data_IF_817671953420
#
_entry.id   IF_817671953420
#
_cell.length_a   1.000
_cell.length_b   1.000
_cell.length_c   1.000
_cell.angle_alpha   90.00
_cell.angle_beta   90.00
_cell.angle_gamma   90.00
#
_symmetry.space_group_name_H-M   'P 1'
#
loop_
_entity.id
_entity.type
_entity.pdbx_description
1 polymer ?
#
# COMPACT_ATOMS: atom_id res chain seq x y z
N UNK A 1 2.16 4.65 -3.05
CA UNK A 1 1.48 4.60 -4.92
C UNK A 1 1.78 5.89 -5.50
N UNK A 2 1.67 6.52 -6.84
CA UNK A 2 1.33 7.46 -7.53
C UNK A 2 0.78 8.51 -7.02
N UNK A 3 -0.78 8.32 -6.63
CA UNK A 3 -1.84 9.17 -5.77
C UNK A 3 -2.01 9.08 -4.30
N UNK A 4 -0.92 8.52 -3.43
CA UNK A 4 -0.64 8.57 -1.89
C UNK A 4 0.02 7.34 -1.52
N UNK A 5 0.65 8.32 -0.41
CA UNK A 5 2.20 7.96 0.20
C UNK A 5 2.03 8.11 1.87
N UNK A 6 2.41 6.57 2.00
CA UNK A 6 2.24 6.75 3.71
C UNK A 6 3.06 6.05 4.38
N UNK A 7 3.51 6.54 5.41
CA UNK A 7 4.33 7.02 6.58
C UNK A 7 4.03 5.96 7.67
N UNK A 8 4.11 4.95 8.40
CA UNK A 8 4.02 4.51 9.77
C UNK A 8 5.56 4.65 10.45
N UNK A 9 5.35 5.18 11.49
CA UNK A 9 6.35 4.78 12.80
C UNK A 9 6.06 3.60 13.42
N UNK A 10 6.71 2.51 13.46
CA UNK A 10 6.78 1.21 14.85
C UNK A 10 7.94 0.06 14.05
N UNK A 11 7.61 -0.72 15.38
CA UNK A 11 8.46 -1.61 15.21
C UNK A 11 7.97 -2.69 14.70
N UNK A 12 9.14 -4.04 13.65
CA UNK A 12 8.60 -4.81 12.61
C UNK A 12 8.53 -6.11 14.29
N UNK A 13 7.37 -6.44 14.81
CA UNK A 13 7.32 -7.49 15.95
C UNK A 13 7.12 -9.23 15.43
N UNK A 14 6.13 -9.07 14.69
CA UNK A 14 6.33 -10.50 14.01
C UNK A 14 6.69 -10.56 12.63
N UNK A 15 6.92 -11.48 11.92
CA UNK A 15 6.85 -11.65 10.67
C UNK A 15 5.89 -13.17 10.17
N UNK A 16 5.24 -13.25 9.16
CA UNK A 16 4.58 -14.33 9.11
C UNK A 16 4.65 -14.85 7.54
N UNK A 17 5.41 -15.81 7.49
CA UNK A 17 5.90 -16.46 5.72
C UNK A 17 5.03 -17.22 5.13
N UNK A 18 4.15 -16.80 4.07
CA UNK A 18 3.39 -18.03 3.16
C UNK A 18 3.66 -18.19 2.02
N UNK A 19 3.07 -18.79 1.16
CA UNK A 19 3.44 -19.23 0.23
C UNK A 19 4.15 -18.60 -0.87
N UNK A 20 3.18 -17.46 -0.91
CA UNK A 20 2.84 -16.20 -1.98
C UNK A 20 3.08 -14.43 -1.29
N UNK A 21 2.79 -14.34 0.05
CA UNK A 21 2.74 -13.39 0.64
C UNK A 21 3.73 -13.57 1.78
N UNK A 22 4.20 -12.62 2.66
CA UNK A 22 4.75 -12.27 3.60
C UNK A 22 3.58 -11.27 4.65
N UNK A 23 3.62 -11.43 5.69
CA UNK A 23 3.38 -10.09 6.42
C UNK A 23 3.88 -10.01 7.43
N UNK A 24 4.55 -8.90 7.79
CA UNK A 24 4.70 -8.19 8.66
C UNK A 24 3.59 -6.91 10.00
N UNK A 25 3.79 -7.73 10.76
CA UNK A 25 2.94 -7.05 12.02
C UNK A 25 3.94 -6.17 12.89
N UNK A 26 3.14 -4.88 13.24
CA UNK A 26 3.55 -4.25 14.18
C UNK A 26 2.47 -3.95 15.32
N UNK A 27 2.59 -2.98 16.25
CA UNK A 27 1.27 -2.72 17.14
C UNK A 27 0.15 -1.81 16.35
N UNK A 28 0.25 -1.13 15.73
CA UNK A 28 -1.08 -0.48 14.81
C UNK A 28 -0.90 0.07 13.68
N UNK A 29 0.16 -1.39 13.05
CA UNK A 29 0.25 -1.54 11.03
C UNK A 29 0.45 -3.26 11.48
N UNK A 30 -0.24 -2.91 9.50
CA UNK A 30 0.45 -4.03 9.33
C UNK A 30 0.88 -4.26 8.20
N UNK A 31 2.13 -4.58 7.50
CA UNK A 31 2.63 -4.84 5.88
C UNK A 31 2.33 -6.04 5.18
N UNK A 32 1.35 -6.37 4.24
CA UNK A 32 1.70 -7.13 3.46
C UNK A 32 2.33 -7.03 2.40
N UNK A 33 3.77 -8.13 2.42
CA UNK A 33 4.80 -8.39 1.02
C UNK A 33 4.22 -9.24 0.10
N UNK A 34 4.23 -8.93 -1.26
CA UNK A 34 4.19 -9.84 -2.30
C UNK A 34 5.49 -10.11 -3.23
N UNK A 35 6.36 -10.83 -2.61
CA UNK A 35 7.78 -11.04 -2.87
C UNK A 35 8.27 -10.87 -4.20
N UNK A 36 7.26 -11.95 -4.86
CA UNK A 36 7.36 -11.51 -6.21
C UNK A 36 7.72 -10.53 -7.29
N UNK A 37 7.12 -9.43 -6.75
CA UNK A 37 7.51 -8.33 -7.20
C UNK A 37 8.75 -7.63 -6.68
N UNK A 38 9.60 -8.12 -5.66
CA UNK A 38 11.05 -7.13 -5.21
C UNK A 38 11.68 -7.75 -6.26
N UNK A 39 12.15 -6.98 -6.31
CA UNK A 39 13.63 -7.40 -7.06
C UNK A 39 15.39 -6.81 -6.63
N UNK A 40 15.10 -5.68 -5.99
CA UNK A 40 16.20 -4.76 -5.96
C UNK A 40 15.89 -4.43 -4.52
N UNK A 41 17.44 -4.13 -3.18
CA UNK A 41 17.73 -3.64 -2.50
C UNK A 41 18.41 -3.28 -1.88
N UNK A 42 18.55 -2.04 -1.45
CA UNK A 42 19.42 -1.06 -1.16
C UNK A 42 19.75 -0.95 0.15
N UNK A 43 20.61 -0.76 0.82
CA UNK A 43 20.69 0.04 2.25
C UNK A 43 21.69 1.61 1.73
N UNK A 44 20.74 2.52 2.35
CA UNK A 44 21.26 3.81 2.22
C UNK A 44 21.42 4.72 3.01
N UNK A 45 22.73 5.48 2.97
CA UNK A 45 23.42 6.15 3.68
C UNK A 45 22.92 8.07 3.68
N UNK A 46 22.14 8.93 3.83
CA UNK A 46 22.60 10.27 2.95
C UNK A 46 22.82 11.02 4.02
N UNK A 47 24.01 12.15 3.79
CA UNK A 47 24.54 12.82 5.00
C UNK A 47 24.16 14.33 4.36
N UNK A 48 23.59 14.72 5.85
CA UNK A 48 22.97 16.11 5.74
C UNK A 48 23.58 17.01 7.01
N UNK A 49 23.43 18.42 7.01
CA UNK A 49 23.40 18.93 8.16
C UNK A 49 22.55 18.26 9.44
N UNK A 50 22.08 17.99 9.70
CA UNK A 50 21.58 17.60 10.63
C UNK A 50 21.91 15.67 11.21
N UNK A 51 23.14 15.69 10.26
CA UNK A 51 23.47 13.57 10.54
C UNK A 51 23.40 12.81 9.33
N UNK A 52 23.51 11.38 10.06
CA UNK A 52 23.42 10.42 8.85
C UNK A 52 22.04 9.81 8.91
N UNK A 53 20.99 10.27 7.60
CA UNK A 53 20.16 9.07 7.54
C UNK A 53 20.16 7.70 7.00
N UNK A 54 19.86 7.09 7.55
CA UNK A 54 19.86 5.45 7.21
C UNK A 54 18.69 4.81 6.80
N UNK A 55 18.59 4.09 5.33
CA UNK A 55 17.61 3.50 4.67
C UNK A 55 17.24 2.43 4.24
N UNK A 56 16.71 1.16 4.39
CA UNK A 56 16.54 -0.13 3.57
C UNK A 56 15.52 0.46 2.23
N UNK A 57 15.92 0.19 1.13
CA UNK A 57 15.34 0.73 0.17
C UNK A 57 14.67 -0.41 -0.82
N UNK A 58 13.49 -0.66 -1.59
CA UNK A 58 13.27 -1.69 -2.03
C UNK A 58 12.72 -1.29 -3.62
N UNK A 59 12.95 -2.02 -4.38
CA UNK A 59 12.56 -2.01 -6.40
C UNK A 59 11.70 -3.17 -6.40
N UNK A 60 10.85 -2.97 -7.47
CA UNK A 60 10.66 -3.84 -8.38
C UNK A 60 11.57 -4.06 -10.00
N UNK A 61 11.46 -4.88 -10.79
CA UNK A 61 12.06 -5.20 -11.87
C UNK A 61 12.31 -3.99 -13.04
N UNK A 62 11.07 -3.22 -13.01
CA UNK A 62 10.79 -1.84 -13.87
C UNK A 62 11.73 -1.12 -12.75
N UNK A 63 12.63 -0.50 -11.71
CA UNK A 63 13.15 -0.13 -10.94
C UNK A 63 11.93 1.35 -10.22
N UNK A 64 10.49 0.96 -10.19
CA UNK A 64 9.70 1.17 -9.42
C UNK A 64 9.89 0.76 -7.99
N UNK A 65 9.77 2.14 -6.91
CA UNK A 65 9.95 1.74 -5.61
C UNK A 65 8.69 0.88 -4.95
N UNK A 66 8.80 -0.10 -4.14
CA UNK A 66 8.17 -0.81 -3.75
C UNK A 66 7.75 -0.64 -2.27
N UNK A 67 9.12 -0.60 -1.44
CA UNK A 67 9.08 -0.42 0.09
C UNK A 67 10.16 0.14 0.73
N UNK A 68 10.06 1.15 2.19
CA UNK A 68 11.35 2.21 2.31
C UNK A 68 11.15 2.34 3.66
N UNK A 69 12.05 1.69 4.27
CA UNK A 69 12.24 1.44 5.59
C UNK A 69 13.53 2.73 6.10
N UNK A 70 12.94 3.65 7.49
CA UNK A 70 13.86 4.62 7.30
C UNK A 70 14.10 4.26 8.87
N UNK A 71 15.53 4.39 9.59
CA UNK A 71 15.93 4.24 10.91
C UNK A 71 15.48 5.58 11.09
N UNK A 72 15.18 5.70 12.59
CA UNK A 72 15.06 6.66 13.52
C UNK A 72 15.78 6.71 14.62
N UNK A 73 16.29 8.22 15.66
CA UNK A 73 17.13 7.55 16.22
C UNK A 73 17.08 6.48 17.45
N UNK A 74 15.60 6.58 17.67
CA UNK A 74 15.48 5.49 18.41
C UNK A 74 15.74 4.29 18.15
N UNK A 75 15.99 3.66 17.09
CA UNK A 75 15.99 2.87 15.96
C UNK A 75 17.84 2.00 16.27
N UNK A 76 17.11 0.63 16.92
CA UNK A 76 18.86 -0.14 16.67
C UNK A 76 19.79 -0.19 15.62
N UNK A 77 20.30 0.77 15.56
CA UNK A 77 21.94 0.48 14.86
C UNK A 77 22.77 -0.76 14.42
N UNK A 78 22.80 -1.33 15.42
CA UNK A 78 23.96 -2.22 15.17
C UNK A 78 23.04 -3.67 14.80
N UNK A 79 21.70 -3.66 15.08
CA UNK A 79 20.92 -4.79 14.23
C UNK A 79 20.73 -4.17 12.44
N UNK A 80 20.60 -3.09 12.73
CA UNK A 80 20.52 -2.70 11.13
C UNK A 80 21.94 -2.89 10.11
N UNK A 81 23.15 -2.45 10.88
CA UNK A 81 24.47 -2.78 10.58
C UNK A 81 24.37 -4.40 10.37
N UNK A 82 24.18 -5.32 11.00
CA UNK A 82 24.60 -7.01 11.02
C UNK A 82 23.57 -7.15 10.16
N UNK A 83 22.59 -6.70 9.58
CA UNK A 83 21.40 -7.16 8.54
C UNK A 83 21.86 -6.58 7.07
N UNK A 84 22.52 -5.61 7.11
CA UNK A 84 23.29 -5.07 6.11
C UNK A 84 24.62 -5.98 5.60
N UNK A 85 25.30 -6.15 6.70
CA UNK A 85 26.48 -7.41 6.37
C UNK A 85 26.19 -8.81 5.95
N UNK A 86 25.16 -9.20 6.60
CA UNK A 86 25.04 -10.80 6.14
C UNK A 86 24.27 -10.46 4.41
N UNK A 87 23.36 -9.48 4.54
CA UNK A 87 22.17 -9.81 3.15
C UNK A 87 22.69 -9.00 1.94
N UNK A 88 24.41 -7.75 2.18
CA UNK A 88 25.01 -7.68 0.84
C UNK A 88 25.25 -8.39 0.05
N UNK A 89 25.21 -8.44 -1.32
CA UNK A 89 25.34 -8.58 -2.63
C UNK A 89 26.77 -8.81 -3.02
N UNK A 90 26.98 -10.11 -3.19
CA UNK A 90 28.49 -10.03 -3.87
C UNK A 90 28.93 -9.11 -5.15
N UNK A 91 27.21 -9.15 -5.75
CA UNK A 91 27.86 -7.87 -6.97
C UNK A 91 27.24 -6.66 -6.49
N UNK A 92 28.34 -5.70 -6.31
CA UNK A 92 27.82 -4.07 -6.06
C UNK A 92 27.98 -2.94 -7.02
N UNK A 93 27.99 -3.51 -8.43
CA UNK A 93 27.99 -2.49 -9.79
C UNK A 93 26.76 -1.42 -9.56
N UNK A 94 27.35 -0.32 -9.74
CA UNK A 94 26.18 0.81 -9.72
C UNK A 94 25.29 0.97 -10.63
N UNK A 95 25.07 -0.51 -11.35
CA UNK A 95 23.73 -0.51 -12.79
C UNK A 95 22.77 -1.19 -12.08
N UNK A 96 21.34 -1.25 -12.95
CA UNK A 96 20.52 -2.31 -12.76
C UNK A 96 19.71 -2.54 -13.95
N UNK A 97 19.83 -4.08 -14.16
CA UNK A 97 18.98 -4.61 -15.46
C UNK A 97 17.85 -4.35 -15.46
N UNK A 98 16.98 -3.38 -16.00
CA UNK A 98 15.78 -2.99 -15.53
C UNK A 98 15.12 -3.32 -16.74
N UNK A 99 14.04 -4.28 -16.45
CA UNK A 99 12.44 -4.74 -17.26
C UNK A 99 11.76 -4.04 -17.85
N UNK A 100 11.58 -4.05 -19.01
CA UNK A 100 10.09 -2.92 -19.05
C UNK A 100 9.15 -3.34 -18.28
N UNK A 101 8.37 -1.79 -17.88
CA UNK A 101 6.89 -1.74 -17.40
C UNK A 101 5.88 -2.57 -18.65
N UNK A 102 5.79 -3.58 -17.84
CA UNK A 102 4.12 -4.09 -18.23
C UNK A 102 3.32 -3.57 -17.34
N UNK A 103 2.56 -2.38 -18.90
CA UNK A 103 1.04 -1.64 -18.42
C UNK A 103 0.41 -2.66 -17.60
N UNK A 104 -0.26 -1.97 -16.69
CA UNK A 104 -1.59 -2.51 -16.08
C UNK A 104 -2.74 -2.25 -17.21
N UNK A 105 -2.86 -3.54 -18.01
CA UNK A 105 -4.01 -3.06 -18.61
C UNK A 105 -4.85 -3.79 -17.89
N UNK A 106 -5.71 -3.22 -17.44
CA UNK A 106 -6.68 -3.66 -16.01
C UNK A 106 -7.81 -4.07 -17.06
N UNK A 107 -7.80 -5.27 -16.63
CA UNK A 107 -8.70 -6.63 -17.60
C UNK A 107 -9.33 -5.76 -18.95
N UNK A 108 -8.92 -5.99 -20.05
CA UNK A 108 -9.03 -5.93 -21.22
C UNK A 108 -9.80 -6.85 -21.60
N UNK A 109 -10.56 -7.54 -21.22
CA UNK A 109 -10.80 -9.07 -21.56
C UNK A 109 -12.23 -8.72 -21.86
N UNK A 110 -12.70 -8.55 -23.57
CA UNK A 110 -13.89 -8.69 -24.16
C UNK A 110 -14.41 -10.10 -24.48
N UNK A 111 -13.69 -11.05 -23.80
CA UNK A 111 -13.95 -12.64 -24.33
C UNK A 111 -14.40 -13.21 -23.02
N UNK A 112 -15.48 -13.27 -22.48
CA UNK A 112 -16.27 -13.84 -21.35
C UNK A 112 -15.90 -13.51 -20.07
N UNK A 113 -16.48 -12.07 -19.56
CA UNK A 113 -16.44 -11.71 -18.31
C UNK A 113 -17.19 -12.86 -17.23
N UNK A 114 -17.44 -13.06 -16.18
CA UNK A 114 -18.62 -13.84 -15.55
C UNK A 114 -19.64 -12.62 -15.57
N UNK A 115 -20.76 -13.45 -15.09
CA UNK A 115 -22.33 -12.72 -15.12
C UNK A 115 -22.01 -11.76 -14.36
N UNK A 116 -23.20 -11.17 -13.87
CA UNK A 116 -23.37 -10.18 -12.83
C UNK A 116 -23.82 -11.65 -11.84
N UNK A 117 -24.78 -12.50 -11.99
CA UNK A 117 -25.35 -13.44 -10.94
C UNK A 117 -24.17 -14.22 -10.50
N UNK A 118 -23.58 -14.30 -10.98
CA UNK A 118 -22.02 -15.15 -10.86
C UNK A 118 -21.44 -14.59 -9.96
N UNK A 119 -20.94 -13.43 -10.37
CA UNK A 119 -20.30 -11.98 -9.42
C UNK A 119 -21.29 -12.51 -7.85
N UNK A 120 -22.23 -11.76 -8.14
CA UNK A 120 -23.34 -11.80 -6.95
C UNK A 120 -23.21 -12.99 -6.22
N UNK A 121 -23.45 -14.19 -6.40
CA UNK A 121 -23.57 -15.05 -6.22
C UNK A 121 -21.82 -15.35 -4.91
N UNK A 122 -20.93 -15.20 -5.93
CA UNK A 122 -19.74 -15.43 -5.12
C UNK A 122 -19.28 -14.47 -3.88
N UNK A 123 -19.95 -12.71 -4.45
CA UNK A 123 -19.59 -11.66 -3.55
C UNK A 123 -20.48 -12.18 -2.04
N UNK A 124 -21.69 -12.69 -2.35
CA UNK A 124 -22.44 -12.78 -0.58
C UNK A 124 -22.18 -13.64 -0.16
N UNK A 125 -21.09 -14.60 -0.48
CA UNK A 125 -20.56 -15.66 0.22
C UNK A 125 -19.33 -15.08 1.05
N UNK A 126 -18.27 -14.16 -0.26
CA UNK A 126 -17.20 -14.16 0.65
C UNK A 126 -16.17 -15.09 1.02
N UNK A 127 -16.21 -16.15 0.16
CA UNK A 127 -15.52 -17.36 0.05
C UNK A 127 -14.08 -16.90 -0.84
N UNK A 128 -13.93 -16.73 -1.19
CA UNK A 128 -12.77 -16.58 -2.65
C UNK A 128 -12.44 -15.42 -2.28
N UNK A 129 -10.93 -15.35 -1.55
CA UNK A 129 -9.83 -13.89 -2.03
C UNK A 129 -9.30 -13.85 -3.60
N UNK A 130 -10.14 -14.84 -4.13
CA UNK A 130 -9.77 -14.53 -5.77
C UNK A 130 -10.88 -14.42 -6.97
N UNK A 131 -11.79 -14.05 -6.23
CA UNK A 131 -13.02 -13.94 -6.78
C UNK A 131 -13.02 -13.34 -8.26
N UNK A 132 -12.21 -11.73 -8.19
CA UNK A 132 -12.20 -10.99 -9.45
C UNK A 132 -11.06 -11.83 -10.47
N UNK A 133 -10.41 -12.53 -10.26
CA UNK A 133 -9.65 -13.37 -11.25
C UNK A 133 -10.16 -14.44 -11.77
N UNK A 134 -11.08 -15.70 -10.86
CA UNK A 134 -12.07 -16.25 -11.54
C UNK A 134 -12.77 -15.91 -11.88
N UNK A 135 -13.23 -14.15 -12.09
CA UNK A 135 -14.56 -14.08 -13.05
C UNK A 135 -14.11 -12.86 -14.12
N UNK A 136 -12.24 -12.82 -14.14
CA UNK A 136 -11.55 -12.09 -15.16
C UNK A 136 -12.10 -10.79 -15.24
N UNK A 137 -12.72 -10.11 -13.90
CA UNK A 137 -13.08 -8.94 -13.89
C UNK A 137 -12.00 -7.98 -13.04
N UNK A 138 -11.67 -6.61 -13.87
CA UNK A 138 -11.26 -5.80 -13.08
C UNK A 138 -11.85 -5.26 -11.67
N UNK A 139 -11.27 -4.79 -10.78
CA UNK A 139 -11.99 -4.00 -9.79
C UNK A 139 -13.15 -3.55 -9.72
N UNK A 140 -12.64 -1.95 -11.01
CA UNK A 140 -13.74 -1.21 -11.16
C UNK A 140 -14.97 -1.86 -12.21
N UNK A 141 -14.67 -2.68 -12.68
CA UNK A 141 -15.74 -3.52 -13.49
C UNK A 141 -16.97 -3.82 -12.25
N UNK A 142 -15.93 -5.01 -11.87
CA UNK A 142 -16.93 -5.73 -10.50
C UNK A 142 -17.82 -4.87 -9.55
N UNK A 143 -16.85 -3.62 -9.23
CA UNK A 143 -18.03 -2.54 -8.47
C UNK A 143 -18.82 -2.09 -8.93
N UNK A 144 -19.05 -1.90 -10.46
CA UNK A 144 -20.04 -1.50 -11.14
C UNK A 144 -21.05 -2.28 -11.65
N UNK A 145 -20.80 -3.82 -11.84
CA UNK A 145 -21.54 -4.90 -12.17
C UNK A 145 -22.60 -5.51 -10.66
N UNK A 146 -21.74 -5.40 -9.50
CA UNK A 146 -22.43 -6.13 -8.73
C UNK A 146 -23.31 -5.64 -8.03
N UNK A 147 -24.23 -4.18 -8.18
CA UNK A 147 -25.31 -4.05 -7.72
C UNK A 147 -25.38 -2.83 -6.77
N UNK A 148 -25.83 -2.06 -6.59
CA UNK A 148 -26.27 -0.82 -5.08
C UNK A 148 -26.32 -1.38 -3.96
N UNK A 149 -26.98 -2.39 -3.77
CA UNK A 149 -26.67 -3.54 -2.29
C UNK A 149 -25.35 -3.80 -2.16
N UNK A 150 -24.44 -3.52 -2.98
CA UNK A 150 -23.06 -4.19 -2.54
C UNK A 150 -22.46 -2.78 -2.82
N UNK A 151 -21.97 -2.40 -4.16
CA UNK A 151 -21.22 -0.91 -3.77
C UNK A 151 -21.80 -0.17 -4.80
N UNK A 152 -21.87 0.92 -4.43
CA UNK A 152 -22.51 2.80 -5.07
C UNK A 152 -20.94 3.39 -5.11
N UNK A 153 -21.49 4.34 -5.44
CA UNK A 153 -20.92 5.74 -5.63
C UNK A 153 -20.37 6.54 -5.38
N UNK A 154 -19.48 7.30 -4.65
CA UNK A 154 -19.30 8.51 -3.82
C UNK A 154 -18.81 9.76 -4.16
N UNK A 155 -19.30 10.81 -4.38
CA UNK A 155 -18.52 12.00 -4.51
C UNK A 155 -17.31 11.83 -4.11
N UNK A 156 -15.97 12.54 -4.95
CA UNK A 156 -14.14 12.35 -4.83
C UNK A 156 -14.10 12.92 -3.78
N UNK A 157 -15.03 14.31 -2.54
CA UNK A 157 -14.63 14.68 -1.40
C UNK A 157 -15.16 13.59 -0.22
N UNK A 158 -15.82 12.65 -0.68
CA UNK A 158 -16.31 11.63 0.41
C UNK A 158 -14.70 11.23 1.26
N UNK A 159 -13.79 11.07 0.50
CA UNK A 159 -12.54 10.24 1.15
C UNK A 159 -11.75 11.78 2.48
N UNK A 160 -11.89 12.58 1.76
CA UNK A 160 -12.10 14.03 2.94
C UNK A 160 -12.50 14.20 4.07
N UNK A 161 -14.02 13.97 3.77
CA UNK A 161 -14.94 14.00 4.95
C UNK A 161 -14.94 12.91 5.92
N UNK A 162 -14.49 11.53 5.17
CA UNK A 162 -14.46 10.47 6.48
C UNK A 162 -13.38 10.41 6.92
N UNK A 163 -12.06 11.23 6.11
CA UNK A 163 -11.08 11.04 7.44
C UNK A 163 -11.42 12.36 8.34
N UNK A 164 -12.08 13.74 7.97
CA UNK A 164 -12.25 14.60 8.49
C UNK A 164 -12.53 14.27 10.06
N UNK A 165 -14.04 13.26 9.53
CA UNK A 165 -15.04 13.13 10.38
C UNK A 165 -14.71 11.94 11.66
N UNK A 166 -13.92 11.16 10.88
CA UNK A 166 -13.16 10.04 11.78
C UNK A 166 -11.86 10.58 13.09
N UNK A 167 -11.50 11.75 12.39
CA UNK A 167 -10.51 12.65 13.22
C UNK A 167 -11.68 13.27 14.62
N UNK A 168 -12.63 13.74 13.92
CA UNK A 168 -13.41 14.68 14.74
C UNK A 168 -14.39 13.28 16.11
N UNK A 169 -14.58 12.87 15.43
CA UNK A 169 -15.48 11.76 16.33
C UNK A 169 -14.45 10.51 17.41
N UNK A 170 -13.33 10.68 16.92
CA UNK A 170 -12.27 9.95 17.51
C UNK A 170 -12.54 8.24 17.04
N UNK A 171 -12.70 8.14 15.91
CA UNK A 171 -13.43 6.71 15.26
C UNK A 171 -12.01 6.19 14.89
N UNK A 172 -11.84 4.97 15.27
CA UNK A 172 -10.17 4.19 15.09
C UNK A 172 -10.73 4.17 13.61
N UNK A 173 -9.74 3.90 12.59
CA UNK A 173 -9.67 3.40 11.26
C UNK A 173 -8.81 2.55 10.72
N UNK A 174 -9.19 1.73 9.45
CA UNK A 174 -7.87 1.16 9.22
C UNK A 174 -7.90 1.90 7.75
N UNK A 175 -6.74 2.32 7.51
CA UNK A 175 -6.25 3.25 6.08
C UNK A 175 -5.38 2.02 5.27
N UNK A 176 -5.07 1.77 4.35
CA UNK A 176 -4.82 0.64 3.34
C UNK A 176 -4.23 1.43 1.72
N UNK A 177 -2.36 1.85 1.97
CA UNK A 177 -1.88 2.13 1.05
C UNK A 177 -1.16 1.34 0.12
N UNK A 178 -1.40 0.69 -1.03
CA UNK A 178 -0.26 -0.30 -1.46
C UNK A 178 -0.08 0.12 -3.11
N UNK A 179 1.04 -0.97 -3.31
CA UNK A 179 1.28 -1.26 -4.87
C UNK A 179 0.98 -2.05 -5.11
N UNK A 180 2.45 -2.48 -6.45
CA UNK A 180 1.96 -4.19 -6.62
C UNK A 180 2.91 -5.32 -5.64
N UNK A 181 4.04 -5.15 -5.05
CA UNK A 181 4.68 -5.64 -3.89
C UNK A 181 4.09 -5.53 -2.99
N UNK A 182 3.34 -4.27 -2.15
CA UNK A 182 3.48 -3.96 -0.86
C UNK A 182 1.92 -3.64 -0.61
N UNK A 183 1.14 -3.61 0.73
CA UNK A 183 0.32 -3.16 0.99
C UNK A 183 0.92 -2.74 2.40
N UNK A 184 0.72 -1.03 2.61
CA UNK A 184 1.14 -1.12 4.67
C UNK A 184 -0.70 -1.00 5.22
N UNK A 185 -0.98 -0.65 6.11
CA UNK A 185 -2.21 -0.86 6.86
C UNK A 185 -1.62 0.03 7.99
N UNK A 186 -2.19 1.12 8.24
CA UNK A 186 -2.54 1.55 9.79
C UNK A 186 -4.18 1.08 10.07
N UNK A 187 -3.51 0.66 11.41
CA UNK A 187 -4.83 0.66 12.46
C UNK A 187 -5.23 1.57 13.59
N UNK A 188 -5.83 2.59 14.16
CA UNK A 188 -6.38 3.13 14.73
C UNK A 188 -6.67 4.50 14.30
N UNK A 189 -6.64 5.28 15.66
CA UNK A 189 -7.01 6.61 15.31
C UNK A 189 -5.99 7.55 14.70
N UNK A 190 -6.93 8.77 14.11
CA UNK A 190 -6.21 9.58 12.96
C UNK A 190 -6.41 10.88 13.95
N UNK A 191 -5.66 12.58 14.07
CA UNK A 191 -6.15 13.49 14.94
C UNK A 191 -5.92 14.38 13.62
N UNK A 192 -4.79 14.84 13.18
CA UNK A 192 -4.42 15.82 12.13
C UNK A 192 -4.74 15.31 10.67
N UNK A 193 -5.85 16.14 10.78
CA UNK A 193 -5.94 16.25 9.33
C UNK A 193 -6.13 17.10 8.33
N UNK A 194 -5.30 17.63 7.83
CA UNK A 194 -5.61 19.05 6.83
C UNK A 194 -5.71 18.75 5.03
N UNK A 195 -6.81 19.57 4.58
CA UNK A 195 -6.60 19.78 3.00
C UNK A 195 -5.71 20.80 3.10
N UNK A 196 -4.17 20.98 2.15
CA UNK A 196 -3.55 21.90 1.51
C UNK A 196 -3.16 21.57 -0.09
N UNK A 197 -4.31 22.69 -0.81
CA UNK A 197 -4.45 22.96 -1.99
C UNK A 197 -4.96 21.39 -2.67
N UNK A 198 -4.75 20.52 -3.59
CA UNK A 198 -5.06 19.33 -3.85
C UNK A 198 -5.14 18.29 -3.18
N UNK A 199 -4.55 18.14 -2.78
CA UNK A 199 -4.26 17.10 -1.67
C UNK A 199 -4.51 17.20 0.38
N UNK A 200 -4.56 16.09 0.57
CA UNK A 200 -5.17 15.69 1.74
C UNK A 200 -3.95 14.97 2.53
N UNK A 201 -3.82 15.53 3.86
CA UNK A 201 -2.82 15.12 4.88
C UNK A 201 -3.49 14.32 6.17
N UNK A 202 -2.63 13.50 6.52
CA UNK A 202 -2.44 12.86 8.08
C UNK A 202 -1.03 13.04 8.87
N UNK A 203 -1.22 14.18 9.87
CA UNK A 203 -0.26 14.55 9.97
C UNK A 203 0.60 14.24 11.61
N UNK A 204 -0.09 13.29 11.83
CA UNK A 204 -0.13 12.63 13.05
C UNK A 204 1.56 12.17 13.63
N UNK A 205 1.51 12.06 14.76
CA UNK A 205 3.26 11.61 15.10
C UNK A 205 3.72 10.22 14.76
N UNK A 206 2.85 9.43 14.59
CA UNK A 206 3.37 8.10 14.01
C UNK A 206 2.71 7.23 12.95
N UNK A 207 1.82 8.21 12.19
CA UNK A 207 1.10 8.12 11.08
C UNK A 207 1.02 9.36 9.79
N UNK A 208 1.66 9.03 9.06
CA UNK A 208 1.31 10.51 7.96
C UNK A 208 0.90 10.02 6.67
N UNK A 209 -0.47 10.69 6.06
CA UNK A 209 -0.94 9.99 4.85
C UNK A 209 -0.69 11.67 4.08
N UNK A 210 -0.26 11.15 2.63
CA UNK A 210 -0.24 12.32 1.44
C UNK A 210 -1.29 11.91 0.45
N UNK A 211 -2.06 12.24 0.57
CA UNK A 211 -3.50 11.47 -0.84
C UNK A 211 -3.65 12.93 -1.70
N UNK A 212 -3.08 12.50 -3.12
CA UNK A 212 -3.26 13.37 -4.07
C UNK A 212 -4.54 13.45 -4.36
N UNK A 213 -5.80 14.27 -4.15
CA UNK A 213 -7.26 13.91 -3.82
C UNK A 213 -7.57 13.74 -5.64
N UNK A 214 -6.91 15.37 -6.20
CA UNK A 214 -6.89 15.36 -7.65
C UNK A 214 -6.86 14.36 -8.53
N UNK A 215 -5.73 13.37 -8.10
CA UNK A 215 -5.48 11.78 -9.15
C UNK A 215 -6.78 10.55 -8.84
N UNK A 216 -7.89 10.98 -7.51
CA UNK A 216 -9.02 10.29 -7.36
C UNK A 216 -10.06 10.18 -8.65
N UNK A 217 -10.27 9.20 -9.01
CA UNK A 217 -11.47 9.13 -10.72
C UNK A 217 -12.75 8.53 -9.94
N UNK A 218 -12.65 7.63 -9.40
CA UNK A 218 -14.03 6.96 -8.32
C UNK A 218 -13.39 7.16 -6.64
N UNK A 219 -14.38 6.91 -6.33
CA UNK A 219 -14.62 6.52 -4.60
C UNK A 219 -15.92 5.84 -4.52
N UNK A 220 -15.78 4.62 -4.28
CA UNK A 220 -16.62 3.56 -3.90
C UNK A 220 -17.18 3.36 -2.56
N UNK A 221 -18.32 3.42 -2.40
CA UNK A 221 -18.66 2.39 -0.64
C UNK A 221 -18.75 1.06 -0.61
N UNK A 222 -18.31 0.07 0.02
CA UNK A 222 -18.30 -0.90 -0.65
C UNK A 222 -18.68 -1.62 0.87
N UNK A 223 -19.75 -2.95 0.60
CA UNK A 223 -20.15 -3.83 1.63
C UNK A 223 -20.37 -5.56 0.95
#
# INVERSE_FOLDING_TARGET
NQGAVHEKIGVFNKVITGNNHAMVLGDEFDLRVFPQAWRYGFAVERRHRGGIQRSLQFFDAAGAAVHKVHLRPVSNLHAYRKLVAELVSANQEPTMSLKARVADLGARTADRAGTVDDLREHWSRLTDVNLLKTLKLSRCQALRMVGQDYAWLLDNAAVGAVLQRAAEDELPIMCFVGNRGSIQTHSGLIKSVKQIGPCIYVLDETFRLHLRSHQIREVWAVR
#
